data_IF_105898251615
#
_entry.id   IF_105898251615
#
_cell.length_a   1.000
_cell.length_b   1.000
_cell.length_c   1.000
_cell.angle_alpha   90.00
_cell.angle_beta   90.00
_cell.angle_gamma   90.00
#
_symmetry.space_group_name_H-M   'P 1'
#
loop_
_entity.id
_entity.type
_entity.pdbx_description
1 polymer ?
#
# COMPACT_ATOMS: atom_id res chain seq x y z
N UNK A 1 2.99 8.43 1.29
CA UNK A 1 4.43 7.38 0.77
C UNK A 1 3.89 5.74 1.03
N UNK A 2 3.86 4.59 0.46
CA UNK A 2 4.12 3.56 0.72
C UNK A 2 5.23 3.09 1.45
N UNK A 3 5.08 2.71 2.50
CA UNK A 3 6.43 2.56 3.21
C UNK A 3 7.39 1.02 2.41
N UNK A 4 6.48 0.58 1.55
CA UNK A 4 7.38 -0.61 0.67
C UNK A 4 7.93 -0.44 -0.53
N UNK A 5 7.32 0.73 -0.89
CA UNK A 5 7.47 0.68 -2.39
C UNK A 5 9.30 0.84 -2.96
N UNK A 6 10.65 0.90 -1.90
CA UNK A 6 11.60 1.17 -1.92
C UNK A 6 12.01 -0.41 -2.18
N UNK A 7 11.63 -1.40 -0.94
CA UNK A 7 12.07 -2.58 -1.40
C UNK A 7 11.60 -3.68 -2.69
N UNK A 8 10.08 -2.82 -3.70
CA UNK A 8 10.18 -3.55 -4.35
C UNK A 8 10.57 -2.71 -5.73
N UNK A 9 11.41 -1.75 -5.90
CA UNK A 9 11.86 -1.27 -6.78
C UNK A 9 13.27 -1.74 -6.67
N UNK A 10 13.84 -2.17 -5.54
CA UNK A 10 15.26 -2.58 -5.56
C UNK A 10 15.46 -4.28 -6.15
N UNK A 11 14.09 -5.02 -6.07
CA UNK A 11 13.95 -6.37 -6.10
C UNK A 11 13.86 -6.32 -8.17
N UNK A 12 12.84 -4.90 -8.33
CA UNK A 12 12.52 -5.50 -10.14
C UNK A 12 13.77 -4.78 -10.93
N UNK A 13 14.58 -3.90 -9.89
CA UNK A 13 16.05 -3.32 -10.82
C UNK A 13 16.97 -4.66 -11.27
N UNK A 14 16.61 -5.51 -9.73
CA UNK A 14 17.40 -6.71 -9.90
C UNK A 14 17.56 -7.36 -10.48
N UNK A 15 15.51 -8.04 -10.58
CA UNK A 15 14.91 -9.03 -11.93
C UNK A 15 15.37 -8.20 -13.25
N UNK A 16 15.49 -6.74 -13.78
CA UNK A 16 15.78 -6.83 -14.88
C UNK A 16 16.59 -6.49 -15.12
N UNK A 17 18.08 -6.74 -14.87
CA UNK A 17 19.24 -6.90 -14.40
C UNK A 17 19.57 -8.84 -14.65
N UNK A 18 18.40 -9.64 -14.68
CA UNK A 18 18.76 -10.98 -14.56
C UNK A 18 19.04 -11.84 -13.29
N UNK A 19 19.39 -10.80 -12.42
CA UNK A 19 19.63 -11.74 -10.91
C UNK A 19 18.18 -12.06 -10.24
N UNK A 20 18.29 -12.79 -9.87
CA UNK A 20 17.03 -13.49 -9.03
C UNK A 20 17.70 -14.03 -7.88
N UNK A 21 17.04 -12.84 -6.85
CA UNK A 21 17.55 -13.05 -5.74
C UNK A 21 16.23 -13.51 -4.13
N UNK A 22 16.57 -14.16 -3.60
CA UNK A 22 15.39 -14.00 -2.40
C UNK A 22 15.17 -12.77 -1.66
N UNK A 23 13.99 -12.84 -1.67
CA UNK A 23 13.49 -11.61 -0.89
C UNK A 23 13.99 -11.41 0.35
N UNK A 24 14.20 -12.05 0.94
CA UNK A 24 15.40 -12.20 2.41
C UNK A 24 16.41 -11.26 2.12
N UNK A 25 17.41 -12.03 1.29
CA UNK A 25 18.42 -10.85 0.95
C UNK A 25 18.12 -9.52 0.60
N UNK A 26 17.76 -9.15 -0.43
CA UNK A 26 16.87 -8.03 -0.79
C UNK A 26 17.23 -6.92 0.26
N UNK A 27 16.16 -7.61 1.54
CA UNK A 27 15.63 -6.87 2.39
C UNK A 27 16.81 -6.97 3.12
N UNK A 28 17.74 -8.38 3.56
CA UNK A 28 18.98 -7.40 4.49
C UNK A 28 19.66 -6.40 3.91
N UNK A 29 20.23 -6.64 2.67
CA UNK A 29 21.28 -5.95 2.02
C UNK A 29 20.19 -4.31 2.32
N UNK A 30 19.49 -4.41 2.03
CA UNK A 30 18.67 -2.61 2.05
C UNK A 30 18.71 -2.54 3.78
N UNK A 31 18.47 -3.29 4.65
CA UNK A 31 18.56 -3.44 6.21
C UNK A 31 19.92 -2.67 7.00
N UNK A 32 21.57 -3.08 5.73
CA UNK A 32 22.64 -3.30 6.02
C UNK A 32 23.02 -1.72 5.45
N UNK A 33 22.27 -1.27 4.25
CA UNK A 33 22.98 -0.15 3.86
C UNK A 33 21.94 1.30 4.67
N UNK A 34 20.96 0.85 5.09
CA UNK A 34 20.24 2.00 5.59
C UNK A 34 19.20 1.14 6.48
N UNK A 35 19.82 1.20 7.93
CA UNK A 35 19.32 0.61 8.88
C UNK A 35 18.38 1.76 9.55
N UNK A 36 18.69 3.32 10.02
CA UNK A 36 17.88 3.98 10.45
C UNK A 36 17.44 4.41 9.62
N UNK A 37 16.53 4.40 8.41
CA UNK A 37 15.36 4.96 7.42
C UNK A 37 14.86 3.80 7.07
N UNK A 38 15.14 2.05 7.54
CA UNK A 38 14.39 1.27 7.86
C UNK A 38 13.87 1.16 8.79
N UNK A 39 14.42 1.49 9.98
CA UNK A 39 13.82 1.89 11.34
C UNK A 39 12.73 2.77 11.11
N UNK A 40 12.81 4.35 10.82
CA UNK A 40 11.90 5.12 10.50
C UNK A 40 10.51 4.82 9.66
N UNK A 41 10.68 3.97 8.57
CA UNK A 41 9.78 3.75 8.09
C UNK A 41 8.34 2.45 8.64
N UNK A 42 8.99 1.77 9.60
CA UNK A 42 8.74 1.22 10.26
C UNK A 42 7.69 1.95 11.44
N UNK A 43 8.36 2.68 11.98
CA UNK A 43 7.69 3.90 13.00
C UNK A 43 6.63 4.31 12.61
N UNK A 44 6.61 4.91 11.10
CA UNK A 44 5.89 5.72 10.07
C UNK A 44 4.43 4.84 9.73
N UNK A 45 3.90 3.74 10.51
CA UNK A 45 3.02 3.13 9.89
C UNK A 45 1.81 4.17 10.08
N UNK A 46 1.15 4.33 9.10
CA UNK A 46 -0.01 5.49 8.91
C UNK A 46 -0.92 5.08 10.16
N UNK A 47 -0.88 5.97 11.26
CA UNK A 47 -2.50 6.10 11.92
C UNK A 47 -3.39 6.49 11.19
N UNK A 48 -4.27 5.14 10.82
CA UNK A 48 -5.88 5.42 10.22
C UNK A 48 -6.44 5.89 11.65
N UNK A 49 -7.14 7.01 11.15
CA UNK A 49 -8.07 7.84 11.61
C UNK A 49 -9.04 6.52 11.97
N UNK A 50 -9.81 6.81 12.91
CA UNK A 50 -11.17 6.26 13.42
C UNK A 50 -12.10 7.50 12.97
N UNK A 51 -12.81 7.00 11.99
CA UNK A 51 -13.99 8.03 11.64
C UNK A 51 -15.30 7.48 11.65
N UNK A 52 -16.24 8.24 12.99
CA UNK A 52 -16.96 8.01 13.05
C UNK A 52 -18.67 8.99 12.77
N UNK A 53 -19.34 8.56 11.93
CA UNK A 53 -20.33 9.56 11.42
C UNK A 53 -21.44 9.32 12.06
N UNK A 54 -22.50 10.09 12.59
CA UNK A 54 -23.50 10.35 13.16
C UNK A 54 -24.70 9.82 13.38
N UNK A 55 -24.93 9.21 12.15
CA UNK A 55 -26.05 8.12 11.44
C UNK A 55 -26.45 7.84 10.21
N UNK A 56 -26.84 6.60 9.69
CA UNK A 56 -26.76 6.22 8.29
C UNK A 56 -26.91 7.26 7.34
N UNK A 57 -26.44 6.98 6.31
CA UNK A 57 -26.72 8.19 4.79
C UNK A 57 -26.24 9.56 5.27
N UNK A 58 -25.35 9.47 6.29
CA UNK A 58 -24.25 11.29 6.59
C UNK A 58 -23.51 10.89 5.63
N UNK A 59 -22.55 10.38 5.43
CA UNK A 59 -21.39 10.05 4.56
C UNK A 59 -21.43 9.17 3.65
N UNK A 60 -21.23 9.28 2.31
CA UNK A 60 -21.01 7.79 1.57
C UNK A 60 -19.12 7.76 0.89
N UNK A 61 -18.68 6.59 1.19
CA UNK A 61 -17.71 6.66 0.67
C UNK A 61 -17.31 6.17 -0.74
N UNK A 62 -16.38 6.95 -1.31
CA UNK A 62 -16.24 6.07 -2.67
C UNK A 62 -15.01 5.64 -3.00
N UNK A 63 -15.18 4.46 -3.32
CA UNK A 63 -13.51 3.84 -3.71
C UNK A 63 -13.40 3.43 -5.32
N UNK A 64 -12.03 3.93 -5.79
CA UNK A 64 -12.27 2.58 -7.40
C UNK A 64 -10.73 1.57 -7.15
N UNK A 65 -11.33 0.34 -7.46
CA UNK A 65 -10.84 -0.84 -7.71
C UNK A 65 -10.03 -0.72 -9.47
N UNK A 66 -8.89 -0.43 -9.20
CA UNK A 66 -8.02 -0.11 -10.49
C UNK A 66 -7.13 -1.41 -10.70
N UNK A 67 -7.48 -2.73 -10.25
CA UNK A 67 -6.59 -4.33 -10.72
C UNK A 67 -6.87 -4.48 -11.89
N UNK A 68 -8.04 -4.14 -12.32
CA UNK A 68 -8.37 -4.53 -14.26
C UNK A 68 -8.31 -3.14 -14.90
N UNK A 69 -7.46 -2.39 -14.62
CA UNK A 69 -7.47 -1.01 -15.17
C UNK A 69 -6.48 -1.59 -16.80
N UNK A 70 -5.63 -1.98 -17.00
CA UNK A 70 -4.92 -3.08 -17.89
C UNK A 70 -5.70 -3.83 -18.68
N UNK A 71 -6.82 -3.56 -19.05
CA UNK A 71 -7.96 -3.97 -19.60
C UNK A 71 -9.22 -3.11 -19.69
N UNK A 72 -8.93 -1.96 -19.37
CA UNK A 72 -10.02 -0.85 -19.55
C UNK A 72 -10.62 -1.34 -18.73
N UNK A 73 -10.99 -1.49 -17.29
CA UNK A 73 -11.83 -1.99 -16.59
C UNK A 73 -11.18 -1.40 -15.00
N UNK A 74 -12.39 -0.54 -14.70
CA UNK A 74 -12.72 -0.06 -13.00
C UNK A 74 -13.81 -0.44 -12.24
N UNK A 75 -13.77 -0.70 -11.58
CA UNK A 75 -14.93 -1.06 -10.08
C UNK A 75 -14.86 0.00 -9.23
N UNK A 76 -16.10 0.97 -9.75
CA UNK A 76 -16.45 2.12 -8.44
C UNK A 76 -17.36 1.37 -7.24
N UNK A 77 -16.78 1.39 -5.99
CA UNK A 77 -18.11 0.93 -5.05
C UNK A 77 -18.60 2.04 -4.15
N UNK A 78 -19.00 1.97 -3.63
CA UNK A 78 -19.92 3.08 -3.06
C UNK A 78 -20.16 2.49 -1.45
N UNK A 79 -19.84 2.82 -0.19
CA UNK A 79 -20.59 2.32 0.99
C UNK A 79 -21.11 3.45 1.75
N UNK A 80 -22.24 3.41 2.93
CA UNK A 80 -22.39 3.88 3.83
C UNK A 80 -21.71 4.17 5.01
N UNK A 81 -20.87 4.81 5.08
CA UNK A 81 -19.60 5.50 6.03
C UNK A 81 -19.46 4.84 7.17
N UNK A 82 -21.33 4.99 7.89
CA UNK A 82 -21.84 4.81 8.91
C UNK A 82 -22.07 3.00 9.14
N UNK A 83 -22.83 2.63 8.56
CA UNK A 83 -22.97 1.10 8.77
C UNK A 83 -22.33 0.04 8.00
N UNK A 84 -21.51 1.03 7.17
CA UNK A 84 -20.26 -0.02 6.17
C UNK A 84 -21.00 -0.82 4.97
N UNK A 85 -22.35 -0.59 4.55
CA UNK A 85 -23.11 -1.39 3.94
C UNK A 85 -23.13 -0.86 2.44
N UNK A 86 -23.28 -1.64 1.58
CA UNK A 86 -23.07 -1.66 0.19
C UNK A 86 -24.61 -0.97 -0.12
#
# INVERSE_FOLDING_TARGET
>A
KRASSGRQYAASYLRRRGVHVHRKRVVGSLKRLDALGTALRHADTIKRRTYTVPRPNAVWGLDGNHKLIRWGVVLHGIIDTFCRTV
#
